data_IF_951617413355
#
_entry.id   IF_951617413355
#
_cell.length_a   1.000
_cell.length_b   1.000
_cell.length_c   1.000
_cell.angle_alpha   90.00
_cell.angle_beta   90.00
_cell.angle_gamma   90.00
#
_symmetry.space_group_name_H-M   'P 1'
#
loop_
_entity.id
_entity.type
_entity.pdbx_description
1 polymer ?
#
# COMPACT_ATOMS: atom_id res chain seq x y z
N UNK A 1 -10.68 20.36 -6.15
CA UNK A 1 -9.51 21.17 -5.49
C UNK A 1 -8.63 19.82 -5.50
N UNK A 2 -6.95 20.20 -5.66
CA UNK A 2 -6.00 19.82 -5.89
C UNK A 2 -5.64 20.01 -4.22
N UNK A 3 -5.58 18.51 -3.58
CA UNK A 3 -4.68 18.25 -2.23
C UNK A 3 -3.32 18.47 -2.18
N UNK A 4 -3.11 20.06 -1.91
CA UNK A 4 -1.51 20.23 -2.15
C UNK A 4 -1.31 20.05 -0.65
N UNK A 5 -0.80 18.62 -0.21
CA UNK A 5 0.09 18.16 0.73
C UNK A 5 1.30 18.73 0.53
N UNK A 6 2.46 18.72 1.71
CA UNK A 6 3.10 19.70 2.29
C UNK A 6 4.41 19.04 1.25
N UNK A 7 4.56 18.07 0.43
CA UNK A 7 5.26 17.07 -0.86
C UNK A 7 5.66 17.52 -2.18
N UNK A 8 4.91 18.69 -2.40
CA UNK A 8 5.06 19.35 -4.11
C UNK A 8 4.48 18.33 -5.39
N UNK A 9 3.91 17.24 -4.66
CA UNK A 9 3.13 16.34 -5.79
C UNK A 9 1.52 17.10 -5.48
N UNK A 10 0.92 16.68 -7.09
CA UNK A 10 -0.56 17.11 -7.04
C UNK A 10 -0.76 15.75 -8.02
N UNK A 11 -1.92 16.05 -8.33
CA UNK A 11 -2.42 14.57 -9.07
C UNK A 11 -3.39 15.53 -10.34
N UNK A 12 -3.47 14.90 -11.20
CA UNK A 12 -4.07 15.31 -12.60
C UNK A 12 -4.83 14.16 -12.68
N UNK A 13 -6.67 13.93 -12.92
CA UNK A 13 -7.31 12.97 -13.51
C UNK A 13 -8.07 12.90 -15.08
N UNK A 14 -7.44 11.94 -15.68
CA UNK A 14 -8.05 11.88 -16.86
C UNK A 14 -9.32 10.74 -17.40
N UNK A 15 -9.74 10.74 -17.67
CA UNK A 15 -11.34 10.31 -18.31
C UNK A 15 -12.25 9.66 -17.19
N UNK A 16 -12.95 8.70 -17.01
CA UNK A 16 -13.72 8.27 -16.16
C UNK A 16 -14.42 6.62 -16.42
N UNK A 17 -14.87 6.32 -15.62
CA UNK A 17 -14.97 4.32 -15.00
C UNK A 17 -13.43 3.76 -15.74
N UNK A 18 -13.80 2.89 -16.97
CA UNK A 18 -12.80 2.07 -16.89
C UNK A 18 -11.56 2.97 -17.75
N UNK A 19 -11.78 4.17 -17.81
CA UNK A 19 -11.00 4.86 -18.46
C UNK A 19 -9.63 5.77 -17.94
N UNK A 20 -10.92 5.90 -16.46
CA UNK A 20 -10.04 6.92 -15.20
C UNK A 20 -8.48 6.37 -14.79
N UNK A 21 -7.54 7.63 -15.14
CA UNK A 21 -6.19 7.76 -14.81
C UNK A 21 -6.02 8.58 -13.73
N UNK A 22 -5.62 8.39 -12.99
CA UNK A 22 -5.10 9.42 -11.92
C UNK A 22 -3.39 9.62 -11.91
N UNK A 23 -2.98 10.42 -12.57
CA UNK A 23 -1.53 11.05 -13.01
C UNK A 23 -0.71 11.84 -11.78
N UNK A 24 -0.15 11.24 -11.20
CA UNK A 24 1.05 11.63 -10.33
C UNK A 24 2.11 12.90 -10.99
N UNK A 25 1.78 14.38 -10.23
CA UNK A 25 2.52 15.37 -11.04
C UNK A 25 3.52 16.21 -10.11
N UNK A 26 4.76 16.60 -10.95
CA UNK A 26 5.65 16.95 -9.61
C UNK A 26 5.37 18.78 -10.63
N UNK A 27 5.84 20.06 -10.30
CA UNK A 27 6.32 21.25 -11.03
C UNK A 27 5.10 20.96 -12.22
N UNK A 28 3.98 20.47 -12.44
CA UNK A 28 3.01 20.92 -13.57
C UNK A 28 3.54 19.52 -14.65
N UNK A 29 4.50 18.62 -14.57
CA UNK A 29 4.52 17.16 -14.94
C UNK A 29 4.10 15.79 -14.69
N UNK A 30 3.67 15.00 -15.68
CA UNK A 30 3.32 13.99 -15.19
C UNK A 30 4.56 13.28 -14.95
N UNK A 31 4.61 12.33 -13.72
CA UNK A 31 6.16 11.61 -13.06
C UNK A 31 5.38 9.79 -12.88
N UNK A 32 5.58 8.99 -13.05
CA UNK A 32 5.83 7.79 -12.46
C UNK A 32 5.38 7.65 -11.18
N UNK A 33 4.77 7.14 -10.08
CA UNK A 33 4.71 6.99 -9.21
C UNK A 33 5.45 5.81 -8.37
N UNK A 34 5.73 5.17 -9.41
CA UNK A 34 6.81 3.47 -9.16
C UNK A 34 8.22 4.05 -9.57
N UNK A 35 8.39 4.82 -10.33
CA UNK A 35 9.78 4.73 -10.79
C UNK A 35 10.11 6.34 -10.81
N UNK A 36 10.25 7.30 -10.81
CA UNK A 36 10.26 8.50 -10.65
C UNK A 36 10.42 9.25 -9.16
N UNK A 37 9.45 9.06 -8.15
CA UNK A 37 9.24 9.02 -6.74
C UNK A 37 10.53 8.43 -6.20
N UNK A 38 11.33 9.27 -5.68
CA UNK A 38 12.62 9.04 -4.55
C UNK A 38 11.51 8.31 -3.21
N UNK A 39 12.31 6.41 -3.20
CA UNK A 39 11.82 5.73 -1.95
C UNK A 39 12.44 6.26 -0.92
N UNK A 40 13.77 7.45 -0.62
CA UNK A 40 14.36 7.30 0.48
C UNK A 40 14.29 8.97 0.26
N UNK A 41 13.47 9.77 1.28
CA UNK A 41 13.46 11.50 1.01
C UNK A 41 15.07 12.30 1.60
N UNK A 42 15.57 12.91 1.15
CA UNK A 42 16.21 13.70 1.25
C UNK A 42 16.16 14.53 2.78
N UNK A 43 17.45 14.31 3.36
CA UNK A 43 17.79 14.87 4.56
C UNK A 43 16.74 14.11 5.71
N UNK A 44 16.28 12.94 5.54
CA UNK A 44 14.84 12.05 6.70
C UNK A 44 16.05 10.91 7.35
N UNK A 45 15.33 10.63 8.53
CA UNK A 45 16.28 9.63 9.08
C UNK A 45 16.06 8.37 8.23
N UNK A 46 16.56 7.15 8.13
CA UNK A 46 16.72 6.00 7.91
C UNK A 46 15.78 5.09 7.86
N UNK A 47 14.38 5.55 9.16
CA UNK A 47 13.61 4.63 9.12
C UNK A 47 12.36 5.55 8.31
N UNK A 48 12.70 6.98 7.48
CA UNK A 48 11.64 7.54 6.76
C UNK A 48 11.80 7.33 5.68
N UNK A 49 10.80 6.90 4.56
CA UNK A 49 10.42 6.67 3.35
C UNK A 49 9.17 7.55 2.79
N UNK A 50 9.46 7.55 1.55
CA UNK A 50 7.79 8.33 0.97
C UNK A 50 7.22 7.67 0.23
N UNK A 51 6.07 7.46 0.79
CA UNK A 51 5.14 6.56 0.06
C UNK A 51 4.13 7.10 -1.03
N UNK A 52 3.39 6.66 -1.86
CA UNK A 52 2.11 6.93 -2.74
C UNK A 52 0.72 6.05 -2.38
N UNK A 53 0.04 6.59 -2.51
CA UNK A 53 -1.23 6.33 -1.68
C UNK A 53 -2.32 6.04 -2.39
N UNK A 54 -2.96 4.90 -2.84
CA UNK A 54 -4.10 4.13 -4.11
C UNK A 54 -4.85 4.40 -2.99
N UNK A 55 -5.82 3.70 -2.00
CA UNK A 55 -7.02 3.60 -1.45
C UNK A 55 -6.91 4.23 0.08
N UNK A 56 -7.65 5.18 -0.17
CA UNK A 56 -8.25 5.89 1.32
C UNK A 56 -9.07 5.11 2.25
N UNK A 57 -8.25 5.34 3.38
CA UNK A 57 -9.41 5.01 5.02
C UNK A 57 -10.77 5.13 4.21
N UNK A 58 -11.74 4.09 4.30
CA UNK A 58 -13.10 3.86 4.43
C UNK A 58 -13.38 3.79 2.90
N UNK A 59 -12.19 4.04 1.69
CA UNK A 59 -13.16 3.51 0.40
C UNK A 59 -12.85 2.46 0.20
N UNK A 60 -13.42 2.05 -0.64
CA UNK A 60 -13.45 0.55 -1.40
C UNK A 60 -12.88 0.39 -2.67
N UNK A 61 -12.75 1.12 -3.91
CA UNK A 61 -12.37 1.09 -5.12
C UNK A 61 -11.17 0.98 -4.79
N UNK A 62 -10.82 -0.42 -5.65
CA UNK A 62 -9.72 -0.86 -5.58
C UNK A 62 -8.63 -0.47 -6.42
N UNK A 63 -8.15 0.51 -6.23
CA UNK A 63 -7.04 1.52 -6.57
C UNK A 63 -5.80 1.20 -6.96
N UNK A 64 -5.07 1.19 -7.80
CA UNK A 64 -3.44 0.66 -7.77
C UNK A 64 -2.58 1.01 -8.94
N UNK A 65 -1.15 1.25 -8.70
CA UNK A 65 -0.37 1.43 -10.04
C UNK A 65 -0.47 0.31 -11.13
N UNK A 66 -0.63 1.18 -12.34
CA UNK A 66 -0.93 0.77 -13.66
C UNK A 66 0.48 0.26 -14.39
N UNK A 67 0.90 -0.83 -14.38
CA UNK A 67 2.51 -1.58 -14.15
C UNK A 67 2.70 -1.81 -15.79
N UNK A 68 1.43 -1.85 -17.04
CA UNK A 68 1.86 -1.72 -17.72
C UNK A 68 1.36 -0.45 -18.98
N UNK A 69 0.98 0.61 -18.19
CA UNK A 69 0.72 2.07 -18.93
C UNK A 69 2.12 3.00 -18.77
N UNK A 70 2.45 3.82 -19.48
CA UNK A 70 2.97 4.78 -19.18
C UNK A 70 3.35 5.43 -18.34
N UNK A 71 4.25 6.08 -17.17
CA UNK A 71 4.34 6.81 -16.16
C UNK A 71 3.31 6.46 -15.05
N UNK A 72 3.05 4.77 -15.52
CA UNK A 72 1.98 4.33 -14.40
C UNK A 72 1.06 4.88 -13.54
N UNK A 73 0.15 5.52 -14.27
CA UNK A 73 -1.15 6.23 -12.88
C UNK A 73 -1.90 5.27 -12.93
N UNK A 74 -2.74 5.62 -11.27
CA UNK A 74 -3.27 4.51 -10.52
C UNK A 74 -4.87 4.67 -11.53
N UNK A 75 -4.83 3.58 -11.71
CA UNK A 75 -5.94 3.12 -12.16
C UNK A 75 -6.89 2.01 -11.14
N UNK A 76 -8.13 1.87 -11.48
CA UNK A 76 -8.92 1.39 -10.65
C UNK A 76 -8.84 -0.52 -11.38
N UNK A 77 -8.54 -1.10 -10.77
CA UNK A 77 -8.39 -2.94 -10.61
C UNK A 77 -9.96 -2.94 -11.38
N UNK A 78 -9.87 -4.11 -12.47
CA UNK A 78 -11.11 -4.63 -13.02
C UNK A 78 -11.48 -6.03 -12.49
N UNK A 79 -12.40 -6.60 -12.40
CA UNK A 79 -13.15 -8.22 -12.29
C UNK A 79 -14.02 -8.48 -13.05
N UNK A 80 -14.23 -9.66 -13.58
CA UNK A 80 -15.22 -10.72 -14.26
C UNK A 80 -16.16 -10.51 -13.75
N UNK A 81 -17.77 -10.09 -14.34
CA UNK A 81 -19.00 -10.64 -13.04
C UNK A 81 -19.01 -11.74 -13.02
N UNK A 82 -19.18 -12.74 -11.65
CA UNK A 82 -19.77 -14.00 -11.63
C UNK A 82 -21.11 -14.42 -12.43
N UNK A 83 -21.74 -13.53 -12.72
CA UNK A 83 -23.35 -13.43 -12.48
C UNK A 83 -23.41 -12.79 -14.14
N UNK A 84 -22.62 -12.29 -14.80
CA UNK A 84 -22.94 -11.56 -16.27
C UNK A 84 -21.75 -11.84 -17.41
N UNK A 85 -20.80 -12.67 -16.65
CA UNK A 85 -19.59 -12.64 -17.60
C UNK A 85 -18.91 -11.46 -17.62
N UNK A 86 -19.48 -10.20 -17.17
CA UNK A 86 -19.19 -8.85 -17.74
C UNK A 86 -17.82 -8.15 -17.28
N UNK A 87 -16.91 -7.69 -17.92
CA UNK A 87 -15.70 -6.18 -16.87
C UNK A 87 -16.59 -5.71 -16.37
N UNK A 88 -16.09 -5.88 -15.09
CA UNK A 88 -16.58 -4.34 -14.17
C UNK A 88 -15.46 -4.04 -13.07
N UNK A 89 -16.08 -2.69 -12.64
CA UNK A 89 -14.93 -2.41 -11.88
C UNK A 89 -14.71 -2.88 -10.85
N UNK A 90 -13.51 -3.23 -9.90
CA UNK A 90 -13.30 -3.61 -9.19
C UNK A 90 -13.21 -3.23 -7.68
N UNK A 91 -14.34 -3.33 -6.69
CA UNK A 91 -14.47 -2.53 -5.06
C UNK A 91 -14.29 -3.46 -4.56
N UNK A 92 -13.60 -3.89 -2.88
CA UNK A 92 -13.73 -3.90 -1.93
C UNK A 92 -15.05 -4.55 -1.39
N UNK A 93 -15.00 -5.63 -0.93
CA UNK A 93 -16.95 -6.05 0.26
C UNK A 93 -16.79 -5.56 1.41
N UNK A 94 -15.57 -5.22 2.21
CA UNK A 94 -15.54 -4.36 3.30
C UNK A 94 -14.80 -3.00 2.96
N UNK A 95 -15.14 -2.17 4.21
CA UNK A 95 -13.96 -0.97 3.74
C UNK A 95 -12.48 -1.05 4.86
N UNK A 96 -11.94 -0.98 4.03
CA UNK A 96 -10.67 -1.14 4.86
C UNK A 96 -10.45 0.27 5.73
N UNK A 97 -10.12 -0.42 7.10
CA UNK A 97 -9.27 0.17 8.31
C UNK A 97 -7.77 1.09 8.06
N UNK A 98 -7.50 1.10 7.47
CA UNK A 98 -6.55 1.95 6.95
C UNK A 98 -6.28 2.93 5.68
N UNK A 99 -5.26 3.56 5.48
CA UNK A 99 -4.99 4.00 4.23
C UNK A 99 -3.99 3.03 3.26
N UNK A 100 -4.47 2.63 2.38
CA UNK A 100 -3.49 1.43 1.40
C UNK A 100 -2.47 2.69 -0.04
N UNK A 101 -1.31 2.12 -0.21
CA UNK A 101 -0.51 2.02 -1.13
C UNK A 101 0.75 1.35 -1.28
N UNK A 102 1.81 2.19 -1.88
CA UNK A 102 2.79 1.41 -1.84
C UNK A 102 4.23 2.41 -1.87
N UNK A 103 5.17 1.67 -1.86
CA UNK A 103 6.71 2.41 -1.62
C UNK A 103 7.44 2.16 -3.17
N UNK A 104 7.67 3.58 -3.56
CA UNK A 104 8.03 3.61 -5.11
C UNK A 104 9.10 2.99 -4.63
N UNK A 105 9.79 2.81 -6.40
CA UNK A 105 11.23 2.18 -6.97
C UNK A 105 11.51 0.60 -5.67
N UNK A 106 10.21 -0.06 -5.44
CA UNK A 106 10.34 -1.08 -4.97
C UNK A 106 9.66 -2.26 -5.51
N UNK A 107 9.80 -3.40 -5.91
CA UNK A 107 9.58 -4.27 -6.50
C UNK A 107 9.52 -6.07 -5.59
N UNK A 108 8.60 -6.39 -5.57
CA UNK A 108 8.35 -8.08 -5.36
C UNK A 108 8.84 -8.96 -6.25
N UNK A 109 9.96 -9.48 -6.48
CA UNK A 109 10.41 -10.10 -7.28
C UNK A 109 10.04 -11.38 -7.59
N UNK A 110 8.97 -11.86 -8.32
CA UNK A 110 8.39 -13.24 -8.91
C UNK A 110 9.77 -14.30 -9.00
N UNK A 111 10.56 -13.78 -9.78
CA UNK A 111 11.29 -14.78 -11.08
C UNK A 111 12.32 -15.49 -9.22
N UNK A 112 12.26 -14.88 -8.24
CA UNK A 112 13.18 -15.02 -7.07
C UNK A 112 12.41 -16.13 -6.20
N UNK A 113 12.74 -17.59 -5.82
CA UNK A 113 12.32 -17.71 -4.45
C UNK A 113 12.78 -17.01 -3.07
N UNK A 114 12.17 -16.68 -2.10
CA UNK A 114 12.08 -15.99 -0.98
C UNK A 114 12.38 -17.12 -0.09
N UNK A 115 13.75 -17.24 0.15
CA UNK A 115 14.36 -18.05 0.89
C UNK A 115 13.83 -19.10 2.07
N UNK A 116 13.46 -17.52 3.05
CA UNK A 116 12.44 -18.16 4.51
C UNK A 116 10.91 -18.14 4.01
N UNK A 117 10.97 -17.81 2.91
CA UNK A 117 9.02 -18.28 3.31
C UNK A 117 8.67 -19.03 1.98
N UNK A 118 9.92 -19.62 1.11
CA UNK A 118 9.62 -20.44 0.22
C UNK A 118 8.46 -20.30 -0.71
N UNK A 119 7.83 -18.62 -0.98
CA UNK A 119 7.56 -18.02 -1.92
C UNK A 119 7.69 -17.31 -3.02
N UNK A 120 7.21 -17.09 -4.10
CA UNK A 120 7.25 -15.99 -4.86
C UNK A 120 7.07 -14.46 -4.80
N UNK A 121 7.45 -13.74 -5.26
CA UNK A 121 7.02 -11.98 -4.88
C UNK A 121 5.82 -12.03 -5.71
N UNK A 122 4.71 -11.31 -5.53
CA UNK A 122 3.30 -11.05 -6.39
C UNK A 122 3.61 -10.13 -7.64
N UNK A 123 4.86 -9.58 -8.35
CA UNK A 123 5.21 -9.23 -9.00
C UNK A 123 4.86 -7.56 -8.97
N UNK A 124 4.30 -6.96 -7.96
CA UNK A 124 4.37 -5.70 -7.51
C UNK A 124 4.82 -4.86 -6.64
N UNK A 125 4.92 -3.14 -6.64
CA UNK A 125 5.75 -2.52 -5.84
C UNK A 125 5.15 -3.19 -4.07
N UNK A 126 6.35 -2.98 -3.43
CA UNK A 126 5.49 -3.54 -2.08
C UNK A 126 4.91 -2.55 -1.46
N UNK A 127 3.71 -3.12 -0.83
CA UNK A 127 2.74 -2.76 0.11
C UNK A 127 2.57 -1.86 1.20
N UNK A 128 2.13 -1.02 0.97
CA UNK A 128 1.60 -0.25 2.70
C UNK A 128 0.25 -0.21 3.07
N UNK A 129 0.37 -0.33 4.57
CA UNK A 129 -0.52 0.29 5.29
C UNK A 129 -0.01 1.03 6.43
N UNK A 130 -1.19 2.71 5.53
CA UNK A 130 -0.70 3.49 6.73
C UNK A 130 -1.81 3.57 7.51
N UNK A 131 -1.25 3.98 9.07
CA UNK A 131 -2.58 3.58 10.33
C UNK A 131 -3.07 4.66 10.66
N UNK A 132 -2.98 5.88 10.40
CA UNK A 132 -3.82 7.25 10.33
C UNK A 132 -5.09 6.84 10.48
N UNK A 133 -5.89 8.02 11.34
CA UNK A 133 -7.23 7.77 11.08
C UNK A 133 -7.70 9.10 9.84
N UNK A 134 -7.07 9.62 9.26
CA UNK A 134 -7.00 10.80 8.09
C UNK A 134 -7.59 10.15 6.45
N UNK A 135 -8.39 10.25 5.62
CA UNK A 135 -8.08 9.56 4.48
C UNK A 135 -6.74 10.66 3.75
N UNK A 136 -6.42 9.56 3.02
CA UNK A 136 -5.35 10.36 2.08
C UNK A 136 -6.05 9.58 0.58
N UNK A 137 -6.29 10.53 -0.25
CA UNK A 137 -6.49 10.77 -1.39
C UNK A 137 -5.61 9.87 -2.42
N UNK A 138 -6.57 9.37 -3.40
CA UNK A 138 -5.57 8.24 -4.51
C UNK A 138 -4.64 9.74 -5.19
N UNK A 139 -3.49 8.96 -5.33
CA UNK A 139 -1.75 9.69 -5.84
C UNK A 139 -1.48 10.56 -4.73
N UNK A 140 -1.83 10.97 -3.51
CA UNK A 140 -1.19 11.39 -2.31
C UNK A 140 -0.12 10.99 -2.12
N UNK A 141 0.93 11.61 -1.53
CA UNK A 141 2.30 11.11 -1.52
C UNK A 141 2.96 11.83 0.16
N UNK A 142 3.29 10.90 0.55
CA UNK A 142 3.72 11.56 2.41
C UNK A 142 5.05 11.11 2.69
N UNK A 143 5.65 11.44 3.75
CA UNK A 143 7.12 10.76 4.35
C UNK A 143 6.35 10.26 5.46
N UNK A 144 6.55 8.94 5.62
CA UNK A 144 5.85 7.88 6.56
C UNK A 144 7.02 7.19 7.66
N UNK A 145 7.34 6.53 8.43
CA UNK A 145 8.11 6.13 9.15
C UNK A 145 7.58 4.18 8.83
N UNK A 146 8.54 3.30 8.72
CA UNK A 146 8.10 2.34 8.85
C UNK A 146 7.99 1.85 10.17
N UNK A 147 7.10 1.06 10.75
CA UNK A 147 6.28 0.34 12.74
C UNK A 147 6.68 -0.38 12.40
N UNK A 148 6.52 -1.55 11.34
CA UNK A 148 6.76 -3.22 11.38
C UNK A 148 6.26 -3.66 10.17
N UNK A 149 5.69 -4.75 9.75
CA UNK A 149 4.91 -5.21 8.77
C UNK A 149 4.73 -6.84 9.27
N UNK A 150 3.90 -7.31 7.94
CA UNK A 150 3.08 -8.56 7.79
C UNK A 150 3.41 -9.43 6.73
N UNK A 151 3.94 -10.71 6.79
CA UNK A 151 4.44 -11.23 5.90
C UNK A 151 2.97 -12.18 5.10
N UNK A 152 2.12 -11.45 4.34
CA UNK A 152 0.86 -12.14 3.76
C UNK A 152 1.34 -13.00 2.85
N UNK A 153 0.64 -14.35 2.55
CA UNK A 153 0.94 -15.46 1.55
C UNK A 153 -0.93 -15.17 1.07
N UNK A 154 -0.66 -14.60 0.20
CA UNK A 154 -1.79 -14.18 -1.03
C UNK A 154 -1.86 -14.74 -2.62
N UNK A 155 -2.56 -15.99 -2.25
CA UNK A 155 -2.56 -17.12 -2.61
C UNK A 155 -1.69 -17.23 -3.58
N UNK A 156 -1.35 -17.82 -2.69
CA UNK A 156 0.40 -18.66 -2.42
C UNK A 156 1.62 -17.70 -3.38
N UNK A 157 1.20 -16.49 -3.12
CA UNK A 157 2.18 -15.58 -3.66
C UNK A 157 2.67 -14.88 -2.13
N UNK A 158 3.85 -14.34 -1.85
CA UNK A 158 4.66 -13.44 -1.09
C UNK A 158 3.93 -12.08 -1.63
N UNK A 159 3.66 -11.54 -0.35
CA UNK A 159 2.74 -10.04 -0.22
C UNK A 159 2.86 -9.64 0.94
N UNK A 160 4.30 -8.38 1.19
CA UNK A 160 4.63 -7.63 2.36
C UNK A 160 3.65 -6.53 2.29
N UNK A 161 3.28 -6.65 3.43
CA UNK A 161 2.44 -5.63 3.78
C UNK A 161 3.11 -4.70 5.11
N UNK A 162 3.83 -3.50 4.57
CA UNK A 162 4.67 -2.64 5.53
C UNK A 162 3.65 -1.60 6.26
N UNK A 163 3.49 -1.75 7.90
CA UNK A 163 2.69 -1.19 8.83
C UNK A 163 3.63 0.45 8.67
N UNK A 164 2.81 1.22 8.57
CA UNK A 164 3.43 2.71 7.89
C UNK A 164 2.64 3.61 9.32
N UNK A 165 3.49 4.48 9.53
CA UNK A 165 2.40 6.15 9.81
C UNK A 165 3.39 7.04 9.29
N UNK A 166 2.35 8.15 9.26
CA UNK A 166 2.82 9.62 8.62
C UNK A 166 3.80 9.92 9.88
N UNK A 167 5.19 10.57 9.45
CA UNK A 167 6.20 11.09 10.11
C UNK A 167 5.50 11.67 11.24
N UNK A 168 5.06 12.86 10.50
CA UNK A 168 4.57 14.30 11.75
C UNK A 168 3.37 13.79 12.07
N UNK A 169 2.70 12.18 12.24
CA UNK A 169 1.68 11.86 13.20
C UNK A 169 2.25 11.18 14.31
N UNK A 170 3.75 9.81 13.64
CA UNK A 170 4.05 9.49 14.77
C UNK A 170 5.41 10.93 16.01
N UNK A 171 5.42 11.75 15.36
CA UNK A 171 6.25 12.37 16.15
C UNK A 171 4.97 13.38 16.95
N UNK A 172 4.24 13.80 16.79
CA UNK A 172 2.91 14.16 17.36
C UNK A 172 2.12 13.17 18.61
N UNK A 173 2.48 12.01 18.61
CA UNK A 173 1.99 10.49 19.38
C UNK A 173 2.94 10.15 19.97
N UNK A 174 4.22 10.38 19.91
CA UNK A 174 5.21 9.57 20.15
C UNK A 174 5.25 7.90 19.92
N UNK A 175 4.93 7.76 18.73
CA UNK A 175 4.97 6.47 18.00
C UNK A 175 6.20 6.25 17.58
N UNK A 176 7.15 5.18 18.31
CA UNK A 176 8.69 4.79 17.40
C UNK A 176 8.42 3.29 16.47
N UNK A 177 7.28 2.32 17.09
CA UNK A 177 7.33 1.03 16.57
C UNK A 177 6.06 0.62 16.60
N UNK A 178 5.64 -0.22 16.25
CA UNK A 178 4.51 -1.20 15.67
C UNK A 178 3.58 -1.67 17.66
N UNK A 179 4.54 -1.55 18.47
CA UNK A 179 4.19 -2.26 20.32
C UNK A 179 3.82 -1.23 20.75
N UNK A 180 4.35 0.55 20.27
CA UNK A 180 3.99 2.03 20.84
C UNK A 180 3.06 1.83 19.89
N UNK A 181 2.47 1.73 18.76
CA UNK A 181 1.03 1.93 18.46
C UNK A 181 0.40 0.72 19.06
N UNK A 182 0.17 0.18 18.98
CA UNK A 182 -0.72 -1.54 19.85
C UNK A 182 -0.88 -1.03 21.55
N UNK A 183 -0.05 0.15 22.01
CA UNK A 183 -0.16 0.28 23.36
C UNK A 183 -1.18 1.41 23.05
N UNK A 184 -1.10 2.17 22.33
CA UNK A 184 -1.71 3.54 21.64
C UNK A 184 -3.43 3.47 21.53
N UNK A 185 -3.45 2.04 20.61
CA UNK A 185 -4.48 1.33 19.77
C UNK A 185 -4.69 -0.05 19.42
N UNK A 186 -4.85 -0.42 20.79
CA UNK A 186 -5.45 -1.86 21.22
C UNK A 186 -6.14 -2.43 20.00
N UNK A 187 -5.95 -3.72 19.59
CA UNK A 187 -6.56 -4.39 18.67
C UNK A 187 -6.61 -3.58 17.10
N UNK A 188 -6.18 -2.85 17.12
CA UNK A 188 -5.69 -1.95 15.30
C UNK A 188 -5.63 -2.64 14.89
N UNK A 189 -4.31 -3.25 14.92
CA UNK A 189 -3.58 -4.53 14.06
C UNK A 189 -3.96 -5.63 13.69
N UNK A 190 -4.78 -6.28 14.81
CA UNK A 190 -5.35 -7.33 14.52
C UNK A 190 -6.45 -7.66 13.96
N UNK A 191 -7.76 -6.41 14.06
CA UNK A 191 -8.40 -5.93 12.95
C UNK A 191 -7.91 -6.03 11.41
N UNK A 192 -6.62 -5.18 10.75
CA UNK A 192 -6.16 -5.64 9.36
C UNK A 192 -5.63 -6.63 9.34
N UNK A 193 -4.88 -7.36 10.36
CA UNK A 193 -4.61 -8.66 10.15
C UNK A 193 -5.78 -9.63 9.55
N UNK A 194 -6.95 -9.45 10.22
CA UNK A 194 -8.17 -9.94 9.93
C UNK A 194 -8.86 -9.85 8.76
N UNK A 195 -8.61 -8.63 8.34
CA UNK A 195 -9.14 -7.59 7.17
C UNK A 195 -8.47 -8.47 6.09
N UNK A 196 -7.26 -8.27 5.79
CA UNK A 196 -6.58 -9.29 4.47
C UNK A 196 -6.51 -10.52 4.89
N UNK A 197 -6.93 -11.30 5.98
CA UNK A 197 -7.41 -13.07 5.93
C UNK A 197 -8.36 -13.15 5.50
N UNK A 198 -9.28 -12.35 5.35
CA UNK A 198 -10.80 -12.65 5.01
C UNK A 198 -11.44 -11.83 3.74
N UNK A 199 -10.52 -11.01 3.18
CA UNK A 199 -11.19 -10.10 2.21
C UNK A 199 -11.21 -10.89 0.82
N UNK A 200 -10.40 -11.77 0.53
CA UNK A 200 -10.72 -12.41 -0.89
C UNK A 200 -12.20 -13.31 -0.66
N UNK A 201 -12.18 -13.48 0.07
CA UNK A 201 -13.30 -14.90 0.71
C UNK A 201 -14.25 -14.62 -0.01
N UNK A 202 -14.89 -13.15 -0.13
CA UNK A 202 -16.65 -12.25 -1.10
C UNK A 202 -15.82 -12.70 -2.30
N UNK A 203 -14.53 -12.46 -2.75
CA UNK A 203 -14.51 -13.31 -4.71
C UNK A 203 -14.13 -14.56 -4.23
N UNK A 204 -15.20 -15.47 -3.52
CA UNK A 204 -14.60 -17.05 -3.51
C UNK A 204 -13.65 -17.73 -3.06
N UNK A 205 -12.61 -16.63 -3.02
CA UNK A 205 -11.33 -17.63 -2.94
C UNK A 205 -11.26 -18.25 -1.61
N UNK A 206 -10.02 -18.75 -1.39
CA UNK A 206 -9.72 -19.58 -0.14
C UNK A 206 -9.05 -18.17 0.86
N UNK A 207 -9.15 -18.59 2.38
CA UNK A 207 -8.92 -17.55 3.30
C UNK A 207 -7.45 -17.31 3.35
N UNK A 208 -6.74 -16.05 3.04
CA UNK A 208 -5.05 -15.88 3.20
C UNK A 208 -4.36 -16.64 4.34
N UNK A 209 -3.56 -16.67 4.02
CA UNK A 209 -2.56 -16.92 5.38
C UNK A 209 -1.71 -16.25 5.42
N UNK A 210 -0.48 -16.60 6.36
CA UNK A 210 0.81 -15.56 6.75
C UNK A 210 2.19 -16.44 7.05
N UNK A 211 3.17 -15.91 6.79
CA UNK A 211 4.97 -16.43 7.60
C UNK A 211 5.22 -15.59 8.09
N UNK A 212 6.30 -16.21 9.55
CA UNK A 212 6.34 -15.79 10.20
C UNK A 212 4.81 -16.09 11.85
N UNK A 213 4.16 -16.83 11.38
CA UNK A 213 3.18 -17.24 12.09
C UNK A 213 2.11 -16.04 11.92
N UNK A 214 2.34 -15.71 11.29
CA UNK A 214 1.52 -14.00 11.46
C UNK A 214 1.99 -12.75 12.07
N UNK A 215 2.99 -12.91 13.06
CA UNK A 215 3.11 -12.09 13.95
C UNK A 215 3.62 -10.20 12.95
N UNK A 216 3.71 -10.07 13.80
CA UNK A 216 3.94 -8.34 13.42
C UNK A 216 5.54 -8.20 13.55
N UNK A 217 6.09 -7.91 12.22
CA UNK A 217 7.96 -8.22 12.03
C UNK A 217 8.43 -6.97 12.60
N UNK A 218 9.49 -6.45 13.06
CA UNK A 218 9.85 -5.39 13.34
C UNK A 218 10.34 -4.38 12.10
N UNK A 219 10.56 -3.29 12.63
CA UNK A 219 10.81 -2.21 11.75
C UNK A 219 12.48 -2.66 10.90
N UNK A 220 12.88 -2.92 11.89
CA UNK A 220 14.56 -3.28 11.16
C UNK A 220 14.39 -4.40 10.45
N UNK A 221 13.60 -4.95 10.30
CA UNK A 221 13.63 -5.86 9.53
C UNK A 221 12.94 -5.74 7.80
N UNK A 222 11.83 -4.53 8.32
CA UNK A 222 11.36 -4.10 7.03
C UNK A 222 12.26 -3.28 6.07
N UNK A 223 13.09 -2.88 7.12
CA UNK A 223 13.90 -1.55 6.68
C UNK A 223 15.01 -2.54 6.15
N UNK A 224 15.28 -3.47 6.64
CA UNK A 224 16.14 -4.54 5.50
C UNK A 224 15.65 -5.11 4.46
N UNK A 225 14.33 -5.55 4.37
CA UNK A 225 13.37 -5.72 2.88
C UNK A 225 13.43 -5.16 1.72
N UNK A 226 13.89 -3.53 2.41
CA UNK A 226 13.38 -2.41 1.49
C UNK A 226 14.98 -2.13 0.83
N UNK A 227 15.93 -2.78 1.48
CA UNK A 227 17.32 -2.56 0.74
C UNK A 227 17.68 -3.80 -0.25
N UNK A 228 16.63 -5.01 0.14
CA UNK A 228 16.57 -6.47 -1.25
C UNK A 228 16.16 -5.69 -2.16
#
# INVERSE_FOLDING_TARGET
KAFSTESGYSTMTEGEGFTKRVYLTKAGKSISPWHDLKLKPDGKSSDIFTACFEIPFNKIAKMEVAKNEKLNPLRQDTKKSRLTGEKQLRYYAQFPLFNYGMFPQTWENCDVIHKHTGKRGDDDPVDIIELGSVPLAAGAVANVKILGGLCLFDQDELDWKVVVLQESECTKLGIRDHKDYNEAFPYKLDAIREWFRTIKTHDGKAINSYGYDGKVLDAEFMIGLMNE
#
